data_IF_005645014689
#
_entry.id   IF_005645014689
#
_cell.length_a   1.000
_cell.length_b   1.000
_cell.length_c   1.000
_cell.angle_alpha   90.00
_cell.angle_beta   90.00
_cell.angle_gamma   90.00
#
_symmetry.space_group_name_H-M   'P 1'
#
loop_
_entity.id
_entity.type
_entity.pdbx_description
1 polymer ?
#
# COMPACT_ATOMS: atom_id res chain seq x y z
N UNK A 1 26.50 -47.56 -4.08
CA UNK A 1 25.53 -46.62 -3.29
C UNK A 1 25.70 -44.96 -3.56
N UNK A 2 25.47 -44.25 -4.80
CA UNK A 2 25.72 -43.28 -4.83
C UNK A 2 24.48 -42.24 -4.68
N UNK A 3 25.05 -41.17 -4.10
CA UNK A 3 24.00 -40.54 -3.32
C UNK A 3 23.62 -39.21 -4.17
N UNK A 4 22.87 -39.02 -4.84
CA UNK A 4 22.13 -38.06 -5.65
C UNK A 4 21.92 -36.89 -4.52
N UNK A 5 22.74 -36.04 -4.53
CA UNK A 5 21.96 -34.44 -4.38
C UNK A 5 21.00 -33.76 -5.32
N UNK A 6 19.82 -34.03 -4.82
CA UNK A 6 19.28 -33.37 -5.73
C UNK A 6 19.49 -31.53 -5.26
N UNK A 7 19.94 -30.88 -6.00
CA UNK A 7 19.72 -29.46 -6.73
C UNK A 7 18.28 -29.02 -6.91
N UNK A 8 17.92 -28.13 -5.89
CA UNK A 8 16.75 -27.00 -6.12
C UNK A 8 16.73 -26.60 -6.57
N UNK A 9 15.76 -26.03 -7.98
CA UNK A 9 15.61 -25.19 -8.87
C UNK A 9 15.47 -24.03 -8.51
N UNK A 10 16.71 -22.92 -8.99
CA UNK A 10 16.86 -21.66 -9.24
C UNK A 10 15.75 -21.60 -9.52
N UNK A 11 15.07 -20.43 -8.29
CA UNK A 11 13.84 -19.89 -8.58
C UNK A 11 13.64 -18.40 -10.09
N UNK A 12 12.93 -18.73 -10.62
CA UNK A 12 12.92 -18.21 -12.19
C UNK A 12 12.82 -16.98 -11.54
N UNK A 13 13.51 -16.26 -11.98
CA UNK A 13 13.74 -14.52 -11.96
C UNK A 13 12.32 -13.81 -12.71
N UNK A 14 11.59 -13.58 -11.39
CA UNK A 14 10.29 -12.63 -11.78
C UNK A 14 10.28 -11.93 -13.19
N UNK A 15 9.43 -11.73 -14.36
CA UNK A 15 9.38 -11.19 -15.63
C UNK A 15 9.90 -9.31 -14.95
N UNK A 16 10.75 -8.86 -15.63
CA UNK A 16 11.12 -7.86 -15.57
C UNK A 16 9.83 -6.72 -15.23
N UNK A 17 9.62 -5.91 -14.19
CA UNK A 17 8.54 -4.83 -14.52
C UNK A 17 8.72 -4.23 -15.58
N UNK A 18 7.42 -4.08 -16.62
CA UNK A 18 7.73 -3.43 -17.98
C UNK A 18 6.94 -1.60 -16.99
N UNK A 19 7.91 -0.62 -17.17
CA UNK A 19 7.45 0.35 -17.11
C UNK A 19 5.97 1.14 -17.54
N UNK A 20 5.00 1.58 -16.78
CA UNK A 20 4.28 2.60 -17.51
C UNK A 20 4.47 3.74 -18.31
N UNK A 21 3.92 3.63 -19.36
CA UNK A 21 3.88 5.18 -20.03
C UNK A 21 3.99 5.98 -19.79
N UNK A 22 4.99 6.58 -20.66
CA UNK A 22 5.40 8.33 -19.97
C UNK A 22 4.43 8.89 -20.48
N UNK A 23 4.16 9.99 -19.51
CA UNK A 23 3.15 10.88 -19.71
C UNK A 23 3.91 11.94 -20.25
N UNK A 24 4.03 12.47 -21.38
CA UNK A 24 3.97 13.28 -22.30
C UNK A 24 3.11 14.92 -22.09
N UNK A 25 3.29 15.73 -22.71
CA UNK A 25 2.30 16.92 -22.22
C UNK A 25 1.03 16.45 -23.44
N UNK A 26 0.72 15.78 -24.08
CA UNK A 26 -0.26 15.21 -24.95
C UNK A 26 -0.95 14.13 -24.37
N UNK A 27 -0.46 13.78 -23.17
CA UNK A 27 -1.01 12.44 -22.59
C UNK A 27 -2.29 12.82 -22.12
N UNK A 28 -3.67 12.45 -21.94
CA UNK A 28 -4.85 12.80 -21.44
C UNK A 28 -5.10 11.79 -20.14
N UNK A 29 -4.88 13.13 -18.93
CA UNK A 29 -4.67 12.21 -17.85
C UNK A 29 -5.93 12.76 -17.60
N UNK A 30 -6.55 11.19 -17.20
CA UNK A 30 -8.15 11.39 -15.84
C UNK A 30 -7.82 11.34 -14.70
N UNK A 31 -8.16 12.32 -13.99
CA UNK A 31 -7.92 12.29 -13.01
C UNK A 31 -8.40 11.31 -12.12
N UNK A 32 -8.40 10.76 -10.36
CA UNK A 32 -9.03 9.84 -9.24
C UNK A 32 -9.83 10.80 -9.21
N UNK A 33 -11.00 10.20 -8.38
CA UNK A 33 -12.04 11.11 -6.91
C UNK A 33 -11.59 11.27 -6.07
N UNK A 34 -12.56 12.33 -5.34
CA UNK A 34 -12.25 12.51 -4.34
C UNK A 34 -13.54 11.39 -3.54
N UNK A 35 -13.02 11.47 -2.63
CA UNK A 35 -13.70 10.69 -1.06
C UNK A 35 -14.96 11.21 -0.70
N UNK A 36 -16.09 11.52 -0.74
CA UNK A 36 -17.08 12.23 0.12
C UNK A 36 -17.23 11.80 1.01
N UNK A 37 -17.34 11.52 2.77
CA UNK A 37 -18.18 10.40 3.48
C UNK A 37 -19.25 10.89 3.20
N UNK A 38 -20.66 10.37 3.03
CA UNK A 38 -21.99 10.42 3.66
C UNK A 38 -22.01 10.61 4.29
N UNK A 39 -21.96 10.50 5.29
CA UNK A 39 -21.79 10.98 6.77
C UNK A 39 -19.89 11.84 7.48
N UNK A 40 -19.95 12.82 7.79
CA UNK A 40 -18.83 13.46 8.34
C UNK A 40 -18.51 13.53 9.26
N UNK A 41 -19.18 12.87 10.28
CA UNK A 41 -19.68 12.52 11.57
C UNK A 41 -18.56 11.10 11.91
N UNK A 42 -18.94 10.03 11.06
CA UNK A 42 -18.49 9.27 11.42
C UNK A 42 -17.02 9.19 11.03
N UNK A 43 -16.13 8.24 11.79
CA UNK A 43 -14.79 7.96 11.58
C UNK A 43 -14.82 7.10 10.39
N UNK A 44 -13.40 6.49 9.61
CA UNK A 44 -13.14 5.67 8.45
C UNK A 44 -13.44 4.33 8.66
N UNK A 45 -13.45 3.94 10.48
CA UNK A 45 -13.74 2.59 10.48
C UNK A 45 -15.62 2.09 10.61
N UNK A 46 -16.12 3.22 11.32
CA UNK A 46 -17.73 3.58 10.95
C UNK A 46 -18.35 3.66 9.91
N UNK A 47 -17.52 4.11 8.99
CA UNK A 47 -17.88 4.45 7.62
C UNK A 47 -17.77 3.48 6.82
N UNK A 48 -16.92 2.48 7.23
CA UNK A 48 -16.37 1.19 6.29
C UNK A 48 -15.73 0.41 7.25
N UNK A 49 -17.16 -0.33 8.33
CA UNK A 49 -17.04 -0.82 8.88
C UNK A 49 -16.94 -2.64 8.64
N UNK A 50 -15.90 -3.41 9.34
CA UNK A 50 -15.52 -4.56 8.73
C UNK A 50 -16.69 -5.30 8.46
N UNK A 51 -16.96 -5.91 7.58
CA UNK A 51 -17.88 -7.13 7.31
C UNK A 51 -17.60 -8.08 6.35
N UNK A 52 -17.76 -9.37 6.71
CA UNK A 52 -17.02 -10.44 5.90
C UNK A 52 -18.25 -11.01 4.50
N UNK A 53 -17.41 -10.41 3.59
CA UNK A 53 -17.92 -11.15 2.05
C UNK A 53 -17.95 -12.24 1.64
N UNK A 54 -19.00 -13.03 2.10
CA UNK A 54 -19.12 -14.57 1.52
C UNK A 54 -19.79 -14.47 -0.28
N UNK A 55 -19.21 -15.57 -0.46
CA UNK A 55 -19.51 -16.20 -2.41
C UNK A 55 -19.34 -17.71 -2.20
N UNK A 56 -20.75 -17.90 -3.39
CA UNK A 56 -20.64 -19.67 -3.44
C UNK A 56 -19.52 -20.35 -3.79
N UNK A 57 -18.48 -19.68 -4.98
CA UNK A 57 -17.00 -20.03 -4.95
C UNK A 57 -15.86 -19.29 -3.98
N UNK A 58 -15.97 -18.90 -3.15
CA UNK A 58 -15.03 -18.10 -2.34
C UNK A 58 -15.43 -18.34 -0.86
N UNK A 59 -13.89 -18.39 -0.02
CA UNK A 59 -14.09 -18.70 1.48
C UNK A 59 -14.44 -17.38 2.12
N UNK A 60 -14.77 -16.79 3.09
CA UNK A 60 -15.81 -15.96 3.48
C UNK A 60 -14.01 -14.97 3.85
N UNK A 61 -14.13 -14.08 3.40
CA UNK A 61 -13.44 -12.98 3.88
C UNK A 61 -13.81 -11.91 4.73
N UNK A 62 -13.04 -11.16 5.51
CA UNK A 62 -13.56 -9.69 5.61
C UNK A 62 -13.13 -8.83 5.23
N UNK A 63 -13.71 -7.18 4.97
CA UNK A 63 -13.54 -6.30 4.12
C UNK A 63 -13.84 -5.23 4.88
N UNK A 64 -13.28 -4.06 4.74
CA UNK A 64 -13.59 -2.84 4.71
C UNK A 64 -14.61 -2.13 4.02
N UNK A 65 -16.02 -2.33 4.24
CA UNK A 65 -17.26 -2.31 2.86
C UNK A 65 -17.87 -1.12 3.85
N UNK A 66 -18.03 0.27 2.55
CA UNK A 66 -18.85 1.18 3.06
C UNK A 66 -20.35 1.17 3.16
N UNK A 67 -21.11 1.16 4.80
CA UNK A 67 -22.56 1.14 5.21
C UNK A 67 -23.35 1.71 4.29
N UNK A 68 -22.72 2.57 3.75
CA UNK A 68 -24.18 3.09 2.64
C UNK A 68 -23.74 2.82 1.01
N UNK A 69 -22.85 1.96 0.89
CA UNK A 69 -22.87 1.16 -0.68
C UNK A 69 -22.01 0.25 -0.58
N UNK A 70 -22.88 -1.22 -0.52
CA UNK A 70 -22.15 -2.24 -0.76
C UNK A 70 -21.04 -2.54 -1.97
N UNK A 71 -21.29 -1.72 -2.84
CA UNK A 71 -20.00 -1.53 -3.71
C UNK A 71 -19.01 -1.08 -3.94
N UNK A 72 -18.66 -0.41 -2.10
CA UNK A 72 -17.03 0.40 -2.33
C UNK A 72 -16.42 -0.28 -1.25
N UNK A 73 -15.19 -0.23 -1.18
CA UNK A 73 -14.65 -0.58 0.04
C UNK A 73 -13.03 0.15 0.48
N UNK A 74 -13.00 0.05 1.53
CA UNK A 74 -11.45 1.01 2.24
C UNK A 74 -10.42 -0.02 1.74
N UNK A 75 -9.22 0.63 1.29
CA UNK A 75 -7.84 0.43 1.42
C UNK A 75 -7.39 1.61 2.56
N UNK A 76 -6.59 0.96 3.35
CA UNK A 76 -6.04 2.21 4.23
C UNK A 76 -4.31 1.75 3.80
N UNK A 77 -3.58 3.08 3.30
CA UNK A 77 -2.74 2.97 2.80
C UNK A 77 -1.42 4.17 3.78
N UNK A 78 -0.03 3.54 4.63
CA UNK A 78 0.50 4.78 4.28
C UNK A 78 2.27 4.18 4.19
N UNK A 79 2.85 5.22 4.28
CA UNK A 79 4.58 5.12 3.96
C UNK A 79 5.32 5.86 5.15
N UNK A 80 6.46 5.62 5.35
CA UNK A 80 7.42 5.93 6.34
C UNK A 80 9.08 5.76 5.62
N UNK A 81 9.44 6.69 6.34
CA UNK A 81 11.10 6.55 5.91
C UNK A 81 12.07 7.63 6.31
N UNK A 82 12.92 6.63 7.30
CA UNK A 82 13.83 7.28 8.20
C UNK A 82 14.88 7.81 7.46
N UNK A 83 15.56 8.68 8.74
CA UNK A 83 16.85 9.54 8.01
C UNK A 83 16.44 10.62 7.17
N UNK A 84 15.45 11.07 6.57
CA UNK A 84 15.36 12.44 5.84
C UNK A 84 14.78 13.57 6.23
N UNK A 85 14.85 14.36 5.15
CA UNK A 85 14.50 15.67 5.13
C UNK A 85 15.57 16.43 5.82
N UNK A 86 15.52 17.64 6.01
CA UNK A 86 16.24 18.70 7.19
C UNK A 86 17.09 18.61 8.10
N UNK A 87 16.87 17.76 8.46
CA UNK A 87 17.12 16.92 9.96
C UNK A 87 18.05 15.80 9.29
N UNK A 88 17.86 14.63 8.45
CA UNK A 88 19.22 13.78 8.13
C UNK A 88 20.05 13.59 8.59
N UNK A 89 20.66 12.62 9.10
CA UNK A 89 22.06 12.74 9.59
C UNK A 89 22.57 12.23 7.95
N UNK A 90 23.49 13.41 7.56
CA UNK A 90 24.19 12.81 6.32
C UNK A 90 25.17 12.03 5.79
N UNK A 91 25.33 11.15 7.10
CA UNK A 91 25.96 10.27 7.21
C UNK A 91 25.33 8.71 7.09
N UNK A 92 24.57 8.16 6.74
CA UNK A 92 23.49 7.76 6.80
C UNK A 92 22.52 7.66 5.59
N UNK A 93 22.41 6.61 5.01
CA UNK A 93 21.50 6.43 3.69
C UNK A 93 19.80 6.69 4.14
N UNK A 94 18.95 7.28 3.80
CA UNK A 94 17.43 7.25 4.02
C UNK A 94 17.05 5.64 3.84
N UNK A 95 16.42 4.99 4.46
CA UNK A 95 15.52 4.18 4.44
C UNK A 95 14.28 4.26 4.45
N UNK A 96 13.16 3.66 3.39
CA UNK A 96 11.75 3.73 3.19
C UNK A 96 11.26 2.77 3.65
N UNK A 97 9.96 2.75 4.19
CA UNK A 97 8.66 1.46 3.95
C UNK A 97 7.35 2.03 3.66
N UNK A 98 6.71 0.53 2.83
CA UNK A 98 5.11 1.04 2.71
C UNK A 98 4.30 0.24 2.86
N UNK A 99 3.44 0.61 3.26
CA UNK A 99 2.21 -0.47 3.55
C UNK A 99 1.10 -0.02 3.41
N UNK A 100 -0.16 -1.15 3.11
CA UNK A 100 -1.20 -1.02 3.29
C UNK A 100 -2.29 -2.43 4.30
N UNK A 101 -3.93 -1.48 4.30
CA UNK A 101 -4.52 -2.74 5.13
C UNK A 101 -5.71 -2.45 3.81
N UNK A 102 -5.90 -4.14 3.48
CA UNK A 102 -6.99 -4.40 2.60
C UNK A 102 -7.99 -5.46 3.47
N UNK A 103 -8.06 -5.50 4.23
CA UNK A 103 -9.01 -6.62 5.44
C UNK A 103 -8.29 -6.51 6.66
N UNK A 104 -9.34 -6.98 7.41
CA UNK A 104 -9.07 -6.85 8.90
C UNK A 104 -8.39 -8.40 9.15
N UNK A 105 -7.80 -8.45 10.20
CA UNK A 105 -7.87 -9.92 10.67
C UNK A 105 -8.78 -10.59 11.46
N UNK A 106 -8.63 -11.77 10.54
CA UNK A 106 -9.80 -12.32 10.76
C UNK A 106 -9.61 -12.97 12.20
N UNK A 107 -10.82 -13.44 12.99
CA UNK A 107 -10.80 -13.52 14.44
C UNK A 107 -10.47 -15.18 14.18
N UNK A 108 -9.20 -15.58 14.54
CA UNK A 108 -8.91 -16.94 14.56
C UNK A 108 -10.15 -17.39 15.62
N UNK A 109 -10.90 -17.96 15.42
CA UNK A 109 -12.15 -19.02 15.49
C UNK A 109 -12.48 -18.98 17.48
N UNK A 110 -13.16 -18.79 17.80
CA UNK A 110 -13.52 -19.08 19.72
C UNK A 110 -13.34 -20.26 19.53
N UNK A 111 -12.25 -21.24 20.46
CA UNK A 111 -12.29 -21.89 20.83
C UNK A 111 -14.04 -22.89 21.60
N UNK A 112 -13.90 -23.86 21.41
CA UNK A 112 -15.56 -24.13 22.18
C UNK A 112 -14.91 -24.60 23.41
N UNK A 113 -15.71 -23.35 24.48
CA UNK A 113 -15.52 -23.89 25.97
C UNK A 113 -15.73 -25.39 26.17
N UNK A 114 -14.71 -26.30 26.13
CA UNK A 114 -14.82 -27.97 26.65
C UNK A 114 -13.70 -28.72 26.38
N UNK A 115 -12.67 -28.52 25.83
CA UNK A 115 -11.97 -29.60 25.72
C UNK A 115 -10.52 -29.15 26.78
N UNK A 116 -9.83 -30.37 27.64
CA UNK A 116 -8.92 -30.21 28.63
C UNK A 116 -7.55 -29.81 27.84
N UNK A 117 -6.64 -28.94 27.87
CA UNK A 117 -5.36 -28.49 28.19
C UNK A 117 -4.52 -29.78 28.33
N UNK A 118 -3.76 -30.91 27.21
CA UNK A 118 -3.14 -31.43 27.00
C UNK A 118 -1.75 -30.31 26.99
N UNK A 119 -0.64 -30.16 28.21
CA UNK A 119 0.61 -29.90 28.21
C UNK A 119 1.51 -30.78 27.16
N UNK A 120 1.07 -30.12 25.58
CA UNK A 120 3.11 -30.71 25.33
C UNK A 120 3.91 -29.96 25.28
N UNK A 121 5.28 -30.19 26.30
CA UNK A 121 5.98 -29.55 26.34
C UNK A 121 6.99 -29.72 24.78
N UNK A 122 7.02 -28.38 24.12
CA UNK A 122 7.68 -28.34 23.04
C UNK A 122 9.00 -27.18 23.66
N UNK A 123 10.03 -28.02 22.72
CA UNK A 123 11.29 -27.40 23.16
C UNK A 123 11.13 -25.99 22.16
N UNK A 124 11.93 -24.47 22.22
CA UNK A 124 12.41 -23.50 21.89
C UNK A 124 13.37 -24.41 20.33
N UNK A 125 12.81 -24.43 19.27
CA UNK A 125 13.39 -24.30 18.29
C UNK A 125 13.16 -23.37 17.78
N UNK A 126 15.00 -23.07 17.02
CA UNK A 126 15.22 -21.97 16.60
C UNK A 126 14.37 -21.57 15.48
N UNK A 127 13.45 -20.33 15.30
CA UNK A 127 12.63 -19.79 14.35
C UNK A 127 14.03 -19.01 13.57
N UNK A 128 14.29 -18.56 12.50
CA UNK A 128 14.93 -17.45 12.43
C UNK A 128 14.22 -16.25 12.06
N UNK A 129 14.55 -15.23 12.68
CA UNK A 129 14.19 -13.67 12.86
C UNK A 129 13.81 -13.04 11.04
N UNK A 130 13.02 -13.58 10.11
CA UNK A 130 12.69 -12.84 9.03
C UNK A 130 11.58 -12.17 8.51
N UNK A 131 11.66 -11.16 9.54
CA UNK A 131 10.22 -10.74 10.20
C UNK A 131 9.83 -9.59 9.32
N UNK A 132 10.13 -9.32 7.42
CA UNK A 132 9.52 -7.65 7.16
C UNK A 132 7.52 -8.27 6.64
N UNK A 133 7.61 -9.92 6.36
CA UNK A 133 6.18 -9.60 6.00
C UNK A 133 5.31 -10.31 6.60
N UNK A 134 4.36 -9.69 7.69
CA UNK A 134 3.35 -10.54 8.14
C UNK A 134 2.64 -11.19 7.29
N UNK A 135 2.55 -12.57 7.67
CA UNK A 135 1.29 -13.32 6.85
C UNK A 135 -0.01 -12.47 6.37
N UNK A 136 -0.55 -13.10 4.97
CA UNK A 136 -1.74 -12.24 4.69
C UNK A 136 -2.86 -13.11 5.13
N UNK A 137 -2.98 -13.56 6.59
CA UNK A 137 -3.70 -13.62 7.39
C UNK A 137 -4.23 -12.36 8.54
N UNK A 138 -3.18 -11.31 8.18
CA UNK A 138 -3.70 -10.35 9.20
C UNK A 138 -4.08 -9.23 8.43
N UNK A 139 -4.48 -9.18 6.75
CA UNK A 139 -5.44 -8.69 6.22
C UNK A 139 -4.25 -6.83 5.84
N UNK A 140 -2.98 -7.09 5.88
CA UNK A 140 -1.66 -6.06 5.91
C UNK A 140 -0.58 -6.56 5.03
N UNK A 141 -0.15 -5.70 4.41
CA UNK A 141 1.23 -6.08 3.19
C UNK A 141 1.60 -4.69 3.57
N UNK A 142 3.26 -5.11 3.71
CA UNK A 142 4.33 -4.15 4.33
C UNK A 142 5.48 -4.67 3.56
N UNK A 143 6.33 -4.09 3.02
CA UNK A 143 7.69 -4.11 2.30
C UNK A 143 8.55 -2.79 2.37
N UNK A 144 9.96 -2.86 2.58
CA UNK A 144 11.10 -1.52 2.25
C UNK A 144 10.60 -0.70 0.94
N UNK A 145 10.80 0.07 0.90
CA UNK A 145 10.65 0.79 -0.50
C UNK A 145 12.02 1.04 -1.36
N UNK A 146 12.21 0.16 -2.48
CA UNK A 146 12.89 0.10 -3.36
C UNK A 146 13.92 1.54 -4.05
N UNK A 147 14.81 0.89 -3.94
CA UNK A 147 16.27 2.02 -4.23
C UNK A 147 15.60 2.53 -6.18
N UNK A 148 14.83 1.92 -6.78
CA UNK A 148 14.83 1.89 -8.36
C UNK A 148 13.52 1.93 -8.05
N UNK A 149 13.11 2.57 -9.32
CA UNK A 149 11.13 2.85 -9.63
C UNK A 149 11.30 2.22 -10.15
N UNK A 150 10.04 2.39 -10.80
CA UNK A 150 9.49 1.38 -12.26
C UNK A 150 9.88 1.88 -13.45
N UNK A 151 10.92 3.17 -13.81
CA UNK A 151 11.86 3.63 -15.01
C UNK A 151 13.22 2.96 -14.76
N UNK A 152 13.54 2.27 -13.94
CA UNK A 152 14.53 1.73 -13.22
C UNK A 152 15.87 2.78 -12.96
N UNK A 153 15.48 4.17 -12.96
CA UNK A 153 16.07 4.73 -12.10
C UNK A 153 16.32 4.78 -10.63
N UNK A 154 17.32 5.10 -10.14
CA UNK A 154 17.64 5.11 -9.03
C UNK A 154 17.23 6.65 -8.25
N UNK A 155 16.48 6.53 -7.28
CA UNK A 155 15.33 7.52 -6.08
C UNK A 155 15.80 7.38 -4.73
N UNK A 156 16.06 8.51 -4.18
CA UNK A 156 16.39 8.41 -2.94
C UNK A 156 14.89 8.11 -2.57
N UNK A 157 14.72 7.20 -0.92
CA UNK A 157 13.91 7.12 -0.15
C UNK A 157 13.23 8.52 0.32
N UNK A 158 12.25 8.90 0.61
CA UNK A 158 11.67 10.33 1.31
C UNK A 158 9.93 9.80 1.89
N UNK A 159 9.25 10.16 2.24
CA UNK A 159 8.17 10.21 2.78
C UNK A 159 7.36 10.27 1.80
N UNK A 160 7.02 10.72 1.01
CA UNK A 160 6.14 11.05 -0.15
C UNK A 160 6.36 10.00 -1.35
N UNK A 161 7.46 9.60 -1.63
CA UNK A 161 8.31 8.35 -2.42
C UNK A 161 7.32 7.33 -1.46
N UNK A 162 7.57 6.93 -0.31
CA UNK A 162 7.10 5.70 0.41
C UNK A 162 5.53 5.36 0.38
N UNK A 163 5.08 6.77 0.56
CA UNK A 163 3.37 6.70 0.52
C UNK A 163 2.98 6.28 -0.69
N UNK A 164 3.16 7.10 -1.95
CA UNK A 164 3.12 6.81 -3.44
C UNK A 164 3.28 5.23 -3.95
N UNK A 165 4.46 4.64 -3.28
CA UNK A 165 4.19 3.60 -2.99
C UNK A 165 3.49 2.48 -3.40
N UNK A 166 2.97 3.00 -1.58
CA UNK A 166 1.79 1.95 -1.31
C UNK A 166 0.66 2.23 -1.64
N UNK A 167 -0.03 3.56 -2.44
CA UNK A 167 -0.96 3.77 -3.03
C UNK A 167 -0.99 2.49 -4.15
N UNK A 168 0.07 2.94 -5.05
CA UNK A 168 0.65 2.00 -6.06
C UNK A 168 0.06 0.13 -5.56
N UNK A 169 0.90 -0.32 -4.93
CA UNK A 169 1.29 -1.74 -4.13
C UNK A 169 -0.26 -1.92 -3.49
N UNK A 170 -0.79 -1.11 -3.28
CA UNK A 170 -2.41 -1.29 -2.61
C UNK A 170 -3.01 -1.48 -3.90
N UNK A 171 -3.53 -0.89 -5.15
CA UNK A 171 -4.21 -0.44 -6.30
C UNK A 171 -3.53 -2.26 -7.25
N UNK A 172 -2.24 -2.15 -7.07
CA UNK A 172 -2.08 -3.63 -8.06
C UNK A 172 -2.04 -4.82 -7.25
N UNK A 173 -2.33 -4.75 -5.83
CA UNK A 173 -2.56 -6.17 -4.89
C UNK A 173 -3.85 -7.10 -5.57
N UNK A 174 -4.53 -6.48 -6.10
CA UNK A 174 -5.53 -7.56 -6.81
C UNK A 174 -6.45 -7.07 -7.82
N UNK A 175 -6.77 -7.52 -8.51
CA UNK A 175 -7.77 -6.89 -9.76
C UNK A 175 -8.90 -6.64 -8.83
N UNK A 176 -9.40 -5.77 -8.04
CA UNK A 176 -10.46 -4.92 -7.53
C UNK A 176 -12.07 -5.09 -7.61
N UNK A 177 -12.42 -4.99 -9.20
CA UNK A 177 -13.28 -5.24 -10.37
C UNK A 177 -13.85 -6.53 -10.57
N UNK A 178 -12.89 -7.41 -10.23
CA UNK A 178 -13.07 -9.25 -10.31
C UNK A 178 -13.45 -9.52 -9.38
N UNK A 179 -12.96 -8.97 -7.91
CA UNK A 179 -13.76 -9.67 -6.48
C UNK A 179 -14.99 -8.37 -6.37
N UNK A 180 -16.14 -7.86 -7.28
CA UNK A 180 -16.89 -7.29 -7.38
C UNK A 180 -17.26 -5.85 -6.78
N UNK A 181 -16.14 -4.86 -7.06
CA UNK A 181 -16.01 -3.96 -5.96
C UNK A 181 -16.02 -2.60 -7.18
N UNK A 182 -17.35 -1.89 -7.37
CA UNK A 182 -17.80 -0.65 -7.90
C UNK A 182 -16.22 0.82 -8.07
N UNK A 183 -16.14 0.81 -6.90
CA UNK A 183 -15.11 1.82 -5.74
C UNK A 183 -14.66 1.43 -5.06
N UNK A 184 -12.67 1.16 -5.26
CA UNK A 184 -11.77 1.73 -4.08
C UNK A 184 -11.69 2.76 -3.34
N UNK A 185 -12.06 3.11 -2.60
CA UNK A 185 -11.31 4.03 -1.41
C UNK A 185 -10.36 4.29 -1.06
N UNK A 186 -9.33 5.10 -1.31
CA UNK A 186 -7.83 4.50 -0.74
C UNK A 186 -7.84 6.11 0.84
N UNK A 187 -7.58 5.31 1.27
CA UNK A 187 -7.27 6.41 2.86
C UNK A 187 -5.84 6.72 3.26
N UNK A 188 -5.68 8.12 3.27
CA UNK A 188 -4.73 8.29 3.56
C UNK A 188 -4.64 10.04 4.39
N UNK A 189 -3.37 10.26 5.28
CA UNK A 189 -2.92 11.23 5.97
C UNK A 189 -2.13 12.21 4.83
N UNK A 190 -1.61 12.34 3.87
CA UNK A 190 -0.81 12.85 2.52
C UNK A 190 -1.53 13.49 1.54
N UNK A 191 -1.65 15.15 1.53
CA UNK A 191 -2.19 15.74 1.16
C UNK A 191 -1.79 15.55 -0.54
N UNK A 192 -0.66 15.20 -0.84
CA UNK A 192 0.64 15.26 -1.52
C UNK A 192 0.00 14.14 -2.96
N UNK A 193 -0.37 12.93 -2.30
CA UNK A 193 -1.27 12.15 -2.92
C UNK A 193 -2.17 12.64 -3.32
N UNK A 194 -3.19 12.62 -2.19
CA UNK A 194 -4.56 13.02 -2.50
C UNK A 194 -5.25 14.05 -3.55
N UNK A 195 -4.03 15.10 -3.01
CA UNK A 195 -4.21 16.66 -4.43
C UNK A 195 -3.60 16.08 -5.97
N UNK A 196 -2.58 15.41 -5.68
CA UNK A 196 -1.92 15.09 -6.88
C UNK A 196 -2.53 14.15 -7.68
N UNK A 197 -3.03 13.08 -6.99
CA UNK A 197 -4.01 12.76 -8.11
C UNK A 197 -5.31 12.55 -8.19
N UNK A 198 -6.14 13.58 -7.70
CA UNK A 198 -7.24 14.03 -7.94
C UNK A 198 -7.03 15.43 -8.51
N UNK A 199 -5.84 16.52 -8.62
CA UNK A 199 -5.88 18.02 -8.76
C UNK A 199 -4.81 18.15 -9.79
N UNK A 200 -3.68 18.17 -9.38
CA UNK A 200 -2.13 18.61 -9.80
C UNK A 200 -1.60 17.76 -11.04
N UNK A 201 -2.01 16.24 -11.17
CA UNK A 201 -0.88 15.73 -12.04
C UNK A 201 -1.33 16.04 -13.60
N UNK A 202 -2.69 16.40 -14.04
CA UNK A 202 -2.89 16.96 -15.43
C UNK A 202 -1.81 18.05 -15.97
N UNK A 203 -2.08 19.04 -14.79
CA UNK A 203 -0.89 20.39 -14.67
C UNK A 203 0.43 19.74 -14.48
N UNK A 204 0.82 19.05 -14.14
CA UNK A 204 2.13 18.90 -14.10
C UNK A 204 2.52 18.25 -15.06
N UNK A 205 1.79 17.10 -15.95
CA UNK A 205 1.77 16.71 -17.26
C UNK A 205 1.94 17.86 -18.69
N UNK A 206 0.98 18.45 -18.10
CA UNK A 206 0.61 19.63 -19.20
C UNK A 206 1.75 20.81 -19.63
N UNK A 207 2.58 20.70 -18.10
CA UNK A 207 4.16 21.74 -18.15
C UNK A 207 4.75 20.78 -18.64
N UNK A 208 5.22 19.46 -18.62
CA UNK A 208 6.37 18.74 -19.16
C UNK A 208 7.35 18.37 -17.67
N UNK A 209 6.14 18.50 -16.55
CA UNK A 209 6.62 18.25 -15.17
C UNK A 209 7.79 19.01 -14.89
N UNK A 210 7.29 20.43 -15.11
CA UNK A 210 8.36 21.71 -14.76
C UNK A 210 7.66 22.90 -14.16
N UNK A 211 8.29 22.80 -12.50
CA UNK A 211 8.18 23.90 -11.72
C UNK A 211 7.98 25.33 -12.46
N UNK A 212 7.02 25.94 -11.96
CA UNK A 212 7.27 27.96 -12.51
C UNK A 212 8.90 27.90 -11.97
N UNK A 213 9.57 29.09 -12.56
CA UNK A 213 10.60 30.05 -12.24
C UNK A 213 11.06 30.38 -10.90
N UNK A 214 9.81 30.91 -10.36
CA UNK A 214 9.63 31.22 -9.30
C UNK A 214 9.23 30.19 -7.94
N UNK A 215 9.16 29.15 -8.31
CA UNK A 215 8.23 27.73 -7.45
C UNK A 215 9.70 27.93 -5.92
N UNK A 216 9.34 28.42 -4.24
CA UNK A 216 10.25 28.26 -3.64
C UNK A 216 10.23 26.37 -3.91
N UNK A 217 11.77 26.06 -3.02
CA UNK A 217 12.23 24.48 -3.02
C UNK A 217 13.34 23.86 -4.22
N UNK A 218 14.17 22.91 -4.08
CA UNK A 218 15.01 22.88 -4.63
C UNK A 218 14.61 21.74 -5.97
N UNK A 219 14.94 22.18 -7.12
CA UNK A 219 14.56 21.26 -8.36
C UNK A 219 13.68 22.06 -9.18
N UNK A 220 13.60 21.95 -10.60
CA UNK A 220 13.23 22.71 -11.51
C UNK A 220 11.87 21.70 -11.79
N UNK A 221 11.93 20.15 -11.88
CA UNK A 221 11.25 19.61 -12.21
C UNK A 221 10.18 18.99 -10.90
N UNK A 222 8.67 18.63 -11.10
CA UNK A 222 8.11 17.82 -9.60
C UNK A 222 8.38 16.61 -9.42
N UNK A 223 8.75 16.21 -8.04
CA UNK A 223 9.51 14.62 -7.81
C UNK A 223 8.64 13.59 -8.21
N UNK A 224 9.06 12.32 -8.01
CA UNK A 224 8.48 11.09 -8.50
C UNK A 224 7.34 10.93 -9.03
N UNK A 225 8.26 11.18 -10.39
CA UNK A 225 7.55 11.47 -12.00
C UNK A 225 6.80 10.04 -12.33
N UNK A 226 8.24 8.86 -11.93
CA UNK A 226 7.88 7.37 -12.11
C UNK A 226 7.09 6.73 -11.31
N UNK A 227 6.50 7.22 -10.02
CA UNK A 227 5.52 6.64 -9.73
C UNK A 227 4.31 7.19 -9.54
N UNK A 228 4.42 8.33 -10.04
CA UNK A 228 3.44 9.20 -10.69
C UNK A 228 2.55 8.55 -12.12
N UNK A 229 3.34 8.20 -12.95
CA UNK A 229 3.15 7.55 -14.17
C UNK A 229 2.62 6.04 -13.90
N UNK A 230 3.44 5.43 -13.02
CA UNK A 230 2.85 4.39 -12.82
C UNK A 230 1.16 4.41 -12.25
N UNK A 231 0.89 5.16 -11.25
CA UNK A 231 -0.34 5.17 -10.17
C UNK A 231 -1.24 5.93 -11.68
N UNK A 232 -1.14 6.92 -12.46
CA UNK A 232 -2.06 7.08 -13.70
C UNK A 232 -2.28 5.49 -14.13
N UNK A 233 -1.49 4.89 -14.74
CA UNK A 233 -1.73 3.39 -15.43
C UNK A 233 -2.66 2.74 -14.45
N UNK A 234 -2.15 2.53 -13.36
CA UNK A 234 -3.22 1.42 -12.32
C UNK A 234 -4.39 1.80 -12.26
N UNK A 235 -4.53 3.74 -12.13
CA UNK A 235 -5.63 4.29 -12.14
C UNK A 235 -6.89 3.73 -13.20
N UNK A 236 -5.95 4.04 -14.27
CA UNK A 236 -6.64 3.69 -15.87
C UNK A 236 -6.88 2.68 -15.91
N UNK A 237 -6.25 1.64 -15.50
CA UNK A 237 -6.45 -0.04 -15.35
C UNK A 237 -7.66 -0.37 -14.91
N UNK A 238 -7.91 -0.04 -13.61
CA UNK A 238 -8.91 -0.40 -12.40
C UNK A 238 -10.22 0.25 -12.99
N UNK A 239 -10.11 1.88 -13.45
CA UNK A 239 -11.21 2.50 -14.72
C UNK A 239 -12.13 1.80 -15.10
N UNK A 240 -11.07 0.89 -16.66
CA UNK A 240 -11.63 0.11 -17.64
C UNK A 240 -11.95 -0.70 -16.94
N UNK A 241 -11.66 -1.72 -16.26
CA UNK A 241 -12.53 -2.98 -15.40
C UNK A 241 -13.27 -2.65 -14.91
N UNK A 242 -13.81 -1.67 -14.74
CA UNK A 242 -15.40 -1.04 -14.19
C UNK A 242 -15.21 -0.62 -12.32
N UNK A 243 -13.79 -0.60 -11.97
CA UNK A 243 -13.66 -0.04 -10.73
C UNK A 243 -12.78 1.42 -10.59
N UNK A 244 -13.75 2.37 -10.10
CA UNK A 244 -13.41 3.66 -9.55
C UNK A 244 -12.28 3.67 -8.76
N UNK A 245 -11.42 4.16 -8.45
CA UNK A 245 -10.54 4.96 -7.60
C UNK A 245 -10.17 6.08 -6.77
N UNK A 246 -10.98 6.31 -5.66
CA UNK A 246 -11.13 7.69 -4.77
C UNK A 246 -10.56 7.99 -3.78
N UNK A 247 -9.94 9.02 -3.79
CA UNK A 247 -8.85 9.11 -2.35
C UNK A 247 -9.99 9.98 -1.21
N UNK A 248 -9.42 9.30 0.10
CA UNK A 248 -10.04 9.83 1.33
C UNK A 248 -9.07 10.76 1.77
N UNK A 249 -9.19 11.78 1.89
CA UNK A 249 -7.74 12.88 2.94
C UNK A 249 -8.14 12.54 4.30
N UNK A 250 -7.34 11.94 5.14
CA UNK A 250 -7.89 12.43 7.07
C UNK A 250 -6.90 12.90 7.20
N UNK A 251 -7.36 14.27 7.96
CA UNK A 251 -6.42 14.74 9.19
C UNK A 251 -6.11 14.57 10.31
N UNK A 252 -4.89 14.88 10.97
CA UNK A 252 -4.13 13.75 12.10
C UNK A 252 -4.96 14.10 13.22
N UNK A 253 -6.24 14.91 13.38
CA UNK A 253 -7.31 14.79 14.48
C UNK A 253 -8.53 14.27 14.09
N UNK A 254 -8.63 13.53 12.89
CA UNK A 254 -10.18 12.90 13.03
C UNK A 254 -9.73 10.92 13.27
N UNK A 255 -8.50 10.87 13.37
CA UNK A 255 -7.97 9.54 13.89
C UNK A 255 -8.74 9.04 15.00
N UNK A 256 -8.64 10.27 16.15
CA UNK A 256 -8.38 9.68 17.41
C UNK A 256 -9.96 9.35 18.27
N UNK A 257 -10.82 9.26 17.74
CA UNK A 257 -12.82 9.14 17.78
C UNK A 257 -12.79 7.47 17.19
N UNK A 258 -11.66 6.51 17.81
CA UNK A 258 -11.93 5.43 17.85
C UNK A 258 -12.45 4.48 18.87
N UNK A 259 -13.57 3.63 19.34
CA UNK A 259 -13.81 3.33 20.72
C UNK A 259 -12.98 2.06 20.94
N UNK A 260 -11.70 1.85 20.50
CA UNK A 260 -10.80 0.58 20.47
C UNK A 260 -9.36 1.14 20.87
N UNK A 261 -8.62 0.54 22.02
CA UNK A 261 -7.22 0.78 22.56
C UNK A 261 -6.18 0.74 21.67
N UNK A 262 -6.27 0.73 20.05
CA UNK A 262 -5.02 -0.21 19.76
C UNK A 262 -5.25 0.80 18.18
N UNK A 263 -5.35 2.00 18.51
CA UNK A 263 -5.25 3.54 17.81
C UNK A 263 -5.78 3.29 15.98
N UNK A 264 -6.71 2.72 15.61
CA UNK A 264 -7.44 2.75 14.72
C UNK A 264 -6.88 1.94 13.24
N UNK A 265 -7.32 1.61 12.07
CA UNK A 265 -6.25 1.48 10.60
C UNK A 265 -5.71 1.80 10.24
N UNK A 266 -5.77 3.52 10.49
CA UNK A 266 -4.62 4.40 10.01
C UNK A 266 -3.42 4.35 11.10
N UNK A 267 -3.45 4.25 11.86
CA UNK A 267 -2.16 3.57 12.74
C UNK A 267 -1.84 2.22 12.67
N UNK A 268 -2.16 1.11 12.16
CA UNK A 268 -1.35 -0.06 12.16
C UNK A 268 -1.47 0.25 10.70
N UNK A 269 -1.46 0.67 9.48
CA UNK A 269 -0.62 1.07 8.39
C UNK A 269 0.34 1.88 8.81
N UNK A 270 0.36 2.90 9.87
CA UNK A 270 1.51 3.87 9.81
C UNK A 270 2.50 3.01 10.98
N UNK A 271 2.68 2.38 11.92
CA UNK A 271 3.04 1.09 12.54
C UNK A 271 3.57 0.03 11.18
N UNK A 272 2.75 -0.22 10.91
CA UNK A 272 3.33 -1.63 9.61
C UNK A 272 4.32 -0.93 8.36
N UNK A 273 4.13 -0.02 8.12
CA UNK A 273 5.07 1.35 7.31
C UNK A 273 6.86 1.43 8.04
N UNK A 274 6.27 1.82 9.04
CA UNK A 274 7.38 2.60 9.94
C UNK A 274 8.24 1.20 10.33
N UNK A 275 7.70 0.09 10.28
CA UNK A 275 8.82 -1.27 11.08
C UNK A 275 9.80 -1.67 9.35
N UNK A 276 8.72 -1.85 8.15
CA UNK A 276 9.08 -2.16 6.97
C UNK A 276 10.27 -1.11 6.74
N UNK A 277 10.01 0.07 7.15
CA UNK A 277 11.31 1.16 6.70
C UNK A 277 12.65 0.86 7.66
N UNK A 278 12.55 0.02 9.30
CA UNK A 278 13.28 -0.08 10.12
C UNK A 278 14.18 -1.58 9.86
N UNK A 279 13.16 -2.55 9.61
CA UNK A 279 13.70 -3.79 9.97
C UNK A 279 13.73 -4.56 8.97
N UNK A 280 14.91 -4.30 7.66
CA UNK A 280 15.08 -5.04 6.83
C UNK A 280 16.67 -5.76 6.95
N UNK A 281 16.31 -6.83 7.71
CA UNK A 281 17.96 -7.76 7.65
C UNK A 281 17.71 -8.72 6.37
N UNK A 282 18.12 -8.08 5.12
CA UNK A 282 17.79 -9.19 4.14
C UNK A 282 18.38 -8.29 2.86
N UNK A 283 18.52 -8.53 1.67
CA UNK A 283 18.98 -8.37 0.38
C UNK A 283 17.49 -7.17 0.12
N UNK A 284 17.92 -5.95 -0.23
CA UNK A 284 17.00 -4.80 0.29
C UNK A 284 16.21 -4.69 -1.55
N UNK A 285 15.00 -4.59 -1.20
CA UNK A 285 14.08 -5.12 -3.03
C UNK A 285 15.19 -3.67 -3.60
N UNK A 286 16.46 -3.96 -4.68
CA UNK A 286 16.75 -3.45 -5.22
C UNK A 286 15.58 -2.05 -5.89
N UNK A 287 14.79 -3.49 -6.92
CA UNK A 287 13.93 -3.11 -7.85
C UNK A 287 12.85 -2.77 -7.81
N UNK A 288 11.86 -1.79 -8.18
CA UNK A 288 10.50 -1.98 -8.47
C UNK A 288 9.40 -3.02 -8.61
N UNK A 289 8.80 -3.61 -7.94
CA UNK A 289 7.89 -5.00 -8.41
C UNK A 289 6.56 -4.85 -8.12
N UNK A 290 6.03 -4.89 -9.58
CA UNK A 290 4.44 -4.98 -9.52
C UNK A 290 4.18 -6.32 -8.71
N UNK A 291 3.44 -5.72 -7.01
CA UNK A 291 2.90 -6.83 -6.05
C UNK A 291 1.12 -7.37 -6.64
N UNK A 292 1.49 -9.22 -7.05
CA UNK A 292 0.40 -9.61 -6.70
C UNK A 292 -0.34 -10.49 -5.90
N UNK A 293 -2.10 -10.51 -5.29
CA UNK A 293 -1.96 -11.33 -4.41
C UNK A 293 -1.66 -12.64 -4.43
N UNK A 294 -1.61 -13.20 -5.64
CA UNK A 294 -0.93 -14.01 -5.83
C UNK A 294 0.77 -14.66 -5.23
N UNK A 295 1.41 -13.66 -5.12
CA UNK A 295 2.88 -13.64 -4.88
C UNK A 295 2.99 -13.65 -3.22
N UNK A 296 1.88 -14.00 -2.68
CA UNK A 296 1.85 -13.58 -0.79
C UNK A 296 1.00 -14.55 -0.20
#
# INVERSE_FOLDING_TARGET
>A
METTTATLPLAAAAPAHRPARRLTRHARVQPATIFHPQDPSLSPEAHFPLQTVSGPDRAPFPRFINRFDSREMLLVVDGSCVNNGRHANRLADPTGGWAFVFKGAGSSTPTPPGMPSHHHHHEPGTTPPNAATLPPAAGRVAFPLERHGPSGERAEPTSNRAKLRAVIGALQFRAWGDEGWRRVVVLTDLEYVVWGATRWLPRWVARRWRKPRHCPGGGRRYGNRDLWEELQATVEELRVGGCEVSFWLVRGGEVEVGDGGDGGVMARAKEAARRAARGFEGEEPDAFTKISGAMV
#
